data_IF_500939015717
#
_entry.id   IF_500939015717
#
_cell.length_a   1.000
_cell.length_b   1.000
_cell.length_c   1.000
_cell.angle_alpha   90.00
_cell.angle_beta   90.00
_cell.angle_gamma   90.00
#
_symmetry.space_group_name_H-M   'P 1'
#
loop_
_entity.id
_entity.type
_entity.pdbx_description
1 polymer ?
#
# COMPACT_ATOMS: atom_id res chain seq x y z
N UNK A 1 -2.61 4.30 22.57
CA UNK A 1 -2.61 4.23 21.13
C UNK A 1 -2.97 5.57 20.38
N UNK A 2 -2.10 6.17 19.48
CA UNK A 2 -2.32 7.47 18.48
C UNK A 2 -3.83 7.50 17.93
N UNK A 3 -4.08 8.58 18.05
CA UNK A 3 -5.65 8.45 17.16
C UNK A 3 -5.73 8.20 15.88
N UNK A 4 -5.96 6.99 15.35
CA UNK A 4 -6.14 6.90 13.86
C UNK A 4 -6.54 8.08 13.40
N UNK A 5 -6.26 8.93 12.12
CA UNK A 5 -7.23 9.98 11.35
C UNK A 5 -7.93 8.68 10.77
N UNK A 6 -9.38 8.70 10.69
CA UNK A 6 -9.84 8.40 9.21
C UNK A 6 -10.92 9.50 8.37
N UNK A 7 -10.12 8.92 6.94
CA UNK A 7 -10.20 9.43 5.57
C UNK A 7 -11.06 9.03 4.45
N UNK A 8 -11.80 9.30 4.37
CA UNK A 8 -13.18 8.71 3.61
C UNK A 8 -12.10 8.36 2.00
N UNK A 9 -11.51 7.25 1.28
CA UNK A 9 -10.55 7.46 0.51
C UNK A 9 -11.47 6.35 -0.98
N UNK A 10 -11.07 7.49 -2.16
CA UNK A 10 -11.35 7.13 -3.46
C UNK A 10 -10.74 6.60 -4.31
N UNK A 11 -10.48 4.99 -4.38
CA UNK A 11 -9.72 4.21 -5.63
C UNK A 11 -11.40 3.60 -6.32
N UNK A 12 -10.15 3.27 -7.47
CA UNK A 12 -11.37 2.38 -8.36
C UNK A 12 -11.65 1.08 -7.50
N UNK A 13 -12.67 0.07 -8.25
CA UNK A 13 -12.86 -0.92 -7.81
C UNK A 13 -12.02 -2.18 -7.54
N UNK A 14 -11.47 -1.92 -9.03
CA UNK A 14 -10.35 -3.20 -9.50
C UNK A 14 -9.12 -3.13 -8.39
N UNK A 15 -8.50 -1.53 -8.20
CA UNK A 15 -7.64 -1.35 -7.05
C UNK A 15 -7.63 -2.20 -6.01
N UNK A 16 -9.64 -1.76 -5.16
CA UNK A 16 -9.25 -2.39 -4.30
C UNK A 16 -9.71 -3.74 -4.11
N UNK A 17 -10.04 -4.35 -4.83
CA UNK A 17 -10.40 -5.48 -5.19
C UNK A 17 -8.79 -6.44 -5.12
N UNK A 18 -7.58 -6.00 -6.05
CA UNK A 18 -6.17 -6.31 -5.88
C UNK A 18 -5.70 -6.48 -4.80
N UNK A 19 -5.81 -5.40 -3.47
CA UNK A 19 -5.54 -4.75 -2.66
C UNK A 19 -6.05 -6.08 -1.92
N UNK A 20 -7.51 -6.39 -1.71
CA UNK A 20 -7.67 -7.42 -0.88
C UNK A 20 -7.47 -8.67 -0.96
N UNK A 21 -7.37 -8.70 -2.56
CA UNK A 21 -6.66 -10.06 -2.63
C UNK A 21 -5.24 -10.23 -1.48
N UNK A 22 -4.77 -9.45 -2.25
CA UNK A 22 -3.16 -9.09 -1.53
C UNK A 22 -2.94 -9.24 -0.18
N UNK A 23 -4.09 -8.85 0.63
CA UNK A 23 -4.11 -8.86 2.34
C UNK A 23 -4.87 -10.12 2.76
N UNK A 24 -5.39 -10.70 1.95
CA UNK A 24 -5.85 -12.02 2.58
C UNK A 24 -5.08 -13.00 1.64
N UNK A 25 -3.97 -13.54 0.69
CA UNK A 25 -2.66 -13.87 0.49
C UNK A 25 -1.73 -13.40 2.09
N UNK A 26 -1.50 -12.28 2.15
CA UNK A 26 -0.86 -12.06 3.36
C UNK A 26 -1.21 -11.67 5.18
N UNK A 27 -2.64 -13.06 5.09
CA UNK A 27 -3.56 -13.44 6.54
C UNK A 27 -3.69 -11.35 6.95
N UNK A 28 -3.83 -10.38 6.23
CA UNK A 28 -3.83 -9.16 6.90
C UNK A 28 -5.07 -8.24 6.47
N UNK A 29 -5.97 -7.98 7.33
CA UNK A 29 -7.05 -6.94 7.20
C UNK A 29 -6.71 -6.12 6.12
N UNK A 30 -7.46 -5.42 5.15
CA UNK A 30 -7.70 -4.58 3.77
C UNK A 30 -7.04 -3.21 4.57
N UNK A 31 -7.66 -3.18 5.65
CA UNK A 31 -7.16 -1.57 6.70
C UNK A 31 -5.48 -1.64 6.78
N UNK A 32 -4.76 -2.90 6.83
CA UNK A 32 -3.39 -3.19 7.51
C UNK A 32 -3.10 -3.18 6.56
N UNK A 33 -3.30 -3.93 5.20
CA UNK A 33 -2.17 -3.56 4.02
C UNK A 33 -2.36 -2.08 3.29
N UNK A 34 -3.74 -1.61 3.74
CA UNK A 34 -3.48 -0.10 3.07
C UNK A 34 -2.38 0.66 3.52
N UNK A 35 -2.43 0.81 5.23
CA UNK A 35 -1.30 1.11 6.02
C UNK A 35 0.04 1.23 6.11
N UNK A 36 0.09 -0.59 5.83
CA UNK A 36 1.32 -0.73 5.23
C UNK A 36 2.13 -0.19 4.12
N UNK A 37 1.24 -0.26 2.47
CA UNK A 37 1.79 0.03 1.78
C UNK A 37 2.12 1.63 1.61
N UNK A 38 0.81 2.61 2.11
CA UNK A 38 1.38 3.68 2.30
C UNK A 38 2.67 4.58 3.14
N UNK A 39 2.75 3.10 4.09
CA UNK A 39 4.39 3.35 5.15
C UNK A 39 5.32 3.09 4.47
N UNK A 40 5.62 2.15 4.22
CA UNK A 40 6.55 1.92 2.81
C UNK A 40 7.20 2.95 1.82
N UNK A 41 5.68 3.28 0.99
CA UNK A 41 5.93 4.48 0.46
C UNK A 41 6.71 5.86 0.85
N UNK A 42 6.03 6.24 1.78
CA UNK A 42 7.02 7.75 2.69
C UNK A 42 8.06 6.68 3.38
N UNK A 43 8.40 5.80 3.80
CA UNK A 43 9.48 5.37 4.05
C UNK A 43 10.69 5.63 2.84
N UNK A 44 10.36 4.88 1.84
CA UNK A 44 11.24 5.02 0.75
C UNK A 44 11.44 6.15 0.34
N UNK A 45 10.24 7.48 0.25
CA UNK A 45 10.32 8.57 -0.28
C UNK A 45 11.47 9.52 0.49
N UNK A 46 11.34 9.51 1.96
CA UNK A 46 12.14 9.54 3.14
C UNK A 46 13.63 9.13 2.98
N UNK A 47 14.10 7.76 2.10
CA UNK A 47 15.24 7.44 1.99
C UNK A 47 15.92 8.27 0.80
N UNK A 48 15.21 7.71 -0.27
CA UNK A 48 15.30 8.06 -1.42
C UNK A 48 15.07 9.12 -2.57
N UNK A 49 14.34 9.88 -2.00
CA UNK A 49 13.61 11.03 -2.32
C UNK A 49 12.41 10.51 -3.83
N UNK A 50 12.53 8.71 -4.10
CA UNK A 50 11.74 8.01 -4.61
C UNK A 50 10.28 8.25 -4.32
N UNK A 51 8.89 8.13 -5.36
CA UNK A 51 7.99 7.44 -4.82
C UNK A 51 7.42 6.41 -5.17
N UNK A 52 8.50 5.89 -5.96
CA UNK A 52 7.43 4.49 -6.18
C UNK A 52 9.16 3.59 -6.36
N UNK A 53 8.88 2.03 -5.57
CA UNK A 53 9.95 0.89 -5.66
C UNK A 53 10.30 0.50 -7.01
N UNK A 54 11.89 1.14 -7.17
CA UNK A 54 12.74 0.36 -8.83
C UNK A 54 12.52 -0.38 -9.19
N UNK A 55 12.15 -1.53 -7.96
CA UNK A 55 11.44 -3.10 -8.42
C UNK A 55 10.24 -3.22 -9.06
N UNK A 56 9.04 -2.04 -8.66
CA UNK A 56 7.63 -2.25 -9.16
C UNK A 56 7.63 -2.62 -10.52
N UNK A 57 8.79 -2.32 -11.59
CA UNK A 57 9.05 -1.95 -13.28
C UNK A 57 9.57 -3.20 -13.67
N UNK A 58 10.02 -3.80 -12.96
CA UNK A 58 10.89 -5.57 -13.27
C UNK A 58 9.48 -6.40 -13.62
N UNK A 59 8.79 -6.29 -14.45
CA UNK A 59 8.21 -7.67 -14.91
C UNK A 59 9.83 -8.54 -14.98
N UNK A 60 9.52 -9.38 -14.20
CA UNK A 60 10.32 -10.46 -14.48
C UNK A 60 9.49 -11.03 -16.14
N UNK A 61 10.91 -10.81 -17.09
CA UNK A 61 10.66 -11.70 -18.33
C UNK A 61 10.88 -13.40 -18.32
#
# INVERSE_FOLDING_TARGET
MASKKQIPLRISSKLYEEIAAWAEEDFRSINGQIEYLLTECVKQRKKNGRHIPEDIGKKEE
#
